data_IF_945530227571
#
_entry.id   IF_945530227571
#
_cell.length_a   1.000
_cell.length_b   1.000
_cell.length_c   1.000
_cell.angle_alpha   90.00
_cell.angle_beta   90.00
_cell.angle_gamma   90.00
#
_symmetry.space_group_name_H-M   'P 1'
#
loop_
_entity.id
_entity.type
_entity.pdbx_description
1 polymer ?
#
# COMPACT_ATOMS: atom_id res chain seq x y z
N UNK A 1 -10.63 22.03 -3.03
CA UNK A 1 -10.60 21.23 -1.24
C UNK A 1 -10.26 19.86 -1.25
N UNK A 2 -9.33 19.62 -0.64
CA UNK A 2 -8.17 18.43 -0.60
C UNK A 2 -8.54 17.04 0.13
N UNK A 3 -9.95 17.34 1.34
CA UNK A 3 -10.21 16.73 2.28
C UNK A 3 -11.56 16.20 1.45
N UNK A 4 -11.72 14.47 1.39
CA UNK A 4 -12.90 13.82 0.99
C UNK A 4 -14.13 14.14 2.21
N UNK A 5 -15.48 13.95 1.39
CA UNK A 5 -16.38 14.60 2.51
C UNK A 5 -16.11 13.21 3.26
N UNK A 6 -17.30 13.51 4.62
CA UNK A 6 -17.45 12.61 5.68
C UNK A 6 -17.77 11.27 4.95
N UNK A 7 -18.46 11.35 4.31
CA UNK A 7 -19.44 9.90 4.15
C UNK A 7 -18.24 9.08 3.38
N UNK A 8 -17.24 9.49 2.94
CA UNK A 8 -16.15 8.86 1.93
C UNK A 8 -15.10 8.38 3.10
N UNK A 9 -15.24 8.72 4.22
CA UNK A 9 -14.39 8.12 5.19
C UNK A 9 -14.92 7.17 6.01
N UNK A 10 -14.34 5.87 5.34
CA UNK A 10 -14.74 4.98 5.96
C UNK A 10 -13.51 4.00 7.09
N UNK A 11 -14.00 3.97 8.10
CA UNK A 11 -13.39 3.31 9.39
C UNK A 11 -13.85 2.46 9.73
N UNK A 12 -14.66 1.60 9.09
CA UNK A 12 -15.32 0.09 9.26
C UNK A 12 -14.05 -1.30 8.93
N UNK A 13 -13.09 -0.69 8.71
CA UNK A 13 -12.41 -2.18 8.23
C UNK A 13 -11.49 -2.52 9.45
N UNK A 14 -12.26 -3.84 10.44
CA UNK A 14 -11.78 -3.58 11.69
C UNK A 14 -10.68 -4.69 11.79
N UNK A 15 -10.07 -5.14 10.42
CA UNK A 15 -8.67 -5.83 10.70
C UNK A 15 -7.79 -4.41 10.32
N UNK A 16 -8.07 -3.40 9.77
CA UNK A 16 -7.08 -2.61 9.89
C UNK A 16 -6.94 -1.79 11.21
N UNK A 17 -8.25 -1.11 11.94
CA UNK A 17 -8.13 -1.03 13.18
C UNK A 17 -8.11 -1.62 14.41
N UNK A 18 -7.74 -3.41 14.66
CA UNK A 18 -7.18 -4.04 15.19
C UNK A 18 -5.48 -3.80 14.71
N UNK A 19 -4.86 -3.78 13.29
CA UNK A 19 -4.04 -3.49 13.34
C UNK A 19 -2.88 -2.34 14.09
N UNK A 20 -3.57 -1.04 13.63
CA UNK A 20 -3.14 0.33 14.20
C UNK A 20 -3.37 0.23 15.54
N UNK A 21 -4.65 -0.49 16.47
CA UNK A 21 -5.16 -0.56 17.59
C UNK A 21 -3.21 -1.37 18.56
N UNK A 22 -2.68 -2.25 17.99
CA UNK A 22 -1.63 -2.88 18.38
C UNK A 22 -0.27 -1.79 18.66
N UNK A 23 -0.73 -1.10 17.25
CA UNK A 23 0.73 -0.10 16.95
C UNK A 23 0.86 0.79 18.05
N UNK A 24 0.01 1.19 18.08
CA UNK A 24 -0.99 2.41 19.15
C UNK A 24 -0.91 2.29 20.47
N UNK A 25 -0.99 0.76 21.24
CA UNK A 25 -0.70 0.44 22.14
C UNK A 25 0.97 0.05 22.72
N UNK A 26 1.37 0.46 21.37
CA UNK A 26 3.41 -0.03 22.05
C UNK A 26 3.93 1.43 22.00
N UNK A 27 3.13 1.96 22.12
CA UNK A 27 3.23 3.78 22.52
C UNK A 27 3.21 4.23 23.79
N UNK A 28 2.57 3.26 24.58
CA UNK A 28 2.03 3.86 25.81
C UNK A 28 3.20 3.82 26.50
N UNK A 29 4.42 3.74 26.72
CA UNK A 29 5.36 3.08 27.44
C UNK A 29 6.50 4.61 27.54
N UNK A 30 6.41 5.85 26.93
CA UNK A 30 7.23 6.20 26.73
C UNK A 30 6.65 8.16 26.69
N UNK A 31 6.07 8.30 26.87
CA UNK A 31 5.40 9.94 26.66
C UNK A 31 4.20 10.60 27.22
N UNK A 32 4.46 11.02 27.68
CA UNK A 32 3.34 12.07 28.73
C UNK A 32 2.72 12.69 27.36
N UNK A 33 1.85 12.01 27.01
CA UNK A 33 0.21 12.91 26.01
C UNK A 33 -0.70 12.14 26.35
N UNK A 34 -1.89 13.21 27.78
CA UNK A 34 -2.63 13.05 28.06
C UNK A 34 -3.57 12.60 27.18
N UNK A 35 -4.93 11.54 27.65
CA UNK A 35 -6.02 10.89 27.10
C UNK A 35 -5.94 10.76 25.17
N UNK A 36 -5.32 10.03 24.38
CA UNK A 36 -5.57 10.33 23.08
C UNK A 36 -6.35 9.15 23.32
N UNK A 37 -7.35 9.41 22.50
CA UNK A 37 -8.85 8.29 22.20
C UNK A 37 -8.07 8.04 20.89
N UNK A 38 -7.51 6.25 21.33
CA UNK A 38 -7.75 5.68 19.88
C UNK A 38 -8.43 5.57 18.79
N UNK A 39 -9.72 6.33 19.00
CA UNK A 39 -11.00 6.05 17.86
C UNK A 39 -10.50 7.20 17.10
N UNK A 40 -10.09 8.37 17.92
CA UNK A 40 -10.19 10.00 17.15
C UNK A 40 -8.24 9.78 16.11
N UNK A 41 -7.42 8.87 17.06
CA UNK A 41 -5.99 9.07 16.29
C UNK A 41 -6.67 7.88 14.53
N UNK A 42 -7.50 6.65 15.04
CA UNK A 42 -7.80 6.22 13.66
C UNK A 42 -8.83 6.34 13.07
N UNK A 43 -9.03 7.25 13.16
CA UNK A 43 -10.17 8.20 12.47
C UNK A 43 -8.96 9.36 11.42
N UNK A 44 -8.02 10.45 12.26
CA UNK A 44 -7.19 10.45 11.74
C UNK A 44 -6.26 10.14 10.57
N UNK A 45 -6.11 8.86 10.76
CA UNK A 45 -5.20 8.22 9.79
C UNK A 45 -6.08 7.54 8.72
N UNK A 46 -7.30 6.92 8.76
CA UNK A 46 -8.44 6.81 7.90
C UNK A 46 -8.61 8.32 6.94
N UNK A 47 -8.76 9.01 7.67
CA UNK A 47 -9.09 10.75 6.82
C UNK A 47 -7.71 10.86 5.94
N UNK A 48 -6.26 10.10 6.54
CA UNK A 48 -5.09 11.03 5.61
C UNK A 48 -4.88 10.07 4.36
N UNK A 49 -5.49 8.37 4.36
CA UNK A 49 -5.72 7.63 3.63
C UNK A 49 -6.66 7.75 2.77
N UNK A 50 -7.65 8.43 3.24
CA UNK A 50 -8.91 8.52 1.86
C UNK A 50 -8.29 9.91 1.11
N UNK A 51 -7.80 10.40 1.94
CA UNK A 51 -7.27 11.93 1.19
C UNK A 51 -6.24 11.69 0.12
N UNK A 52 -5.09 11.19 0.56
CA UNK A 52 -3.76 10.72 -0.10
C UNK A 52 -4.86 9.59 -1.35
N UNK A 53 -5.71 8.83 -1.51
CA UNK A 53 -6.52 7.49 -2.37
C UNK A 53 -7.28 8.76 -3.34
N UNK A 54 -7.84 9.87 -2.55
CA UNK A 54 -8.57 10.57 -3.80
C UNK A 54 -8.09 11.25 -4.76
N UNK A 55 -6.68 12.17 -4.31
CA UNK A 55 -5.75 12.60 -5.11
C UNK A 55 -5.23 11.82 -6.43
N UNK A 56 -4.61 10.69 -5.60
CA UNK A 56 -4.23 9.51 -6.63
C UNK A 56 -5.16 9.20 -7.83
N UNK A 57 -6.21 8.85 -7.40
CA UNK A 57 -7.65 8.78 -8.10
C UNK A 57 -7.50 9.55 -9.35
N UNK A 58 -7.83 11.44 -8.39
CA UNK A 58 -8.59 12.86 -9.43
C UNK A 58 -7.14 12.05 -10.54
N UNK A 59 -5.48 12.24 -9.99
CA UNK A 59 -4.43 12.22 -10.99
C UNK A 59 -4.56 11.01 -12.10
N UNK A 60 -4.63 9.96 -11.67
CA UNK A 60 -4.76 8.87 -12.54
C UNK A 60 -6.04 8.57 -13.43
N UNK A 61 -7.20 9.39 -13.30
CA UNK A 61 -7.81 9.91 -14.52
C UNK A 61 -7.80 11.05 -15.04
N UNK A 62 -7.42 11.66 -14.88
CA UNK A 62 -6.47 12.68 -15.47
C UNK A 62 -5.32 12.32 -16.51
N UNK A 63 -4.52 11.55 -15.99
CA UNK A 63 -4.04 11.07 -17.13
C UNK A 63 -3.43 9.45 -17.07
N UNK A 64 -4.46 8.83 -17.49
CA UNK A 64 -4.43 7.42 -17.43
C UNK A 64 -3.55 6.68 -18.12
N UNK A 65 -2.71 6.76 -18.88
CA UNK A 65 -1.40 6.60 -19.20
C UNK A 65 -0.25 6.52 -18.67
N UNK A 66 0.10 7.38 -17.21
CA UNK A 66 1.29 7.65 -16.47
C UNK A 66 0.69 6.46 -15.44
N UNK A 67 2.24 6.15 -14.90
CA UNK A 67 2.45 5.38 -13.42
C UNK A 67 2.88 6.47 -12.45
N UNK A 68 1.83 5.68 -11.22
CA UNK A 68 1.86 6.50 -10.06
C UNK A 68 2.63 5.58 -9.01
N UNK A 69 3.40 6.38 -8.48
CA UNK A 69 4.41 5.74 -7.58
C UNK A 69 4.18 6.30 -6.15
N UNK A 70 3.97 5.89 -5.12
CA UNK A 70 3.21 6.59 -3.58
C UNK A 70 4.38 6.06 -2.70
N UNK A 71 5.21 6.78 -2.11
CA UNK A 71 5.84 6.57 -0.88
C UNK A 71 4.60 7.38 0.15
N UNK A 72 5.25 6.45 0.88
CA UNK A 72 4.23 6.20 2.87
C UNK A 72 5.02 4.98 3.40
N UNK A 73 4.57 5.79 4.84
CA UNK A 73 4.60 5.03 5.70
C UNK A 73 4.08 3.83 5.78
N UNK A 74 4.87 2.59 6.32
CA UNK A 74 4.19 1.19 6.20
C UNK A 74 2.53 1.21 6.85
N UNK A 75 2.47 1.79 8.00
CA UNK A 75 1.20 1.76 8.47
C UNK A 75 -0.25 2.13 7.57
N UNK A 76 0.08 3.40 6.15
CA UNK A 76 -0.45 3.81 5.07
C UNK A 76 -0.52 2.59 3.93
N UNK A 77 0.39 1.32 4.11
CA UNK A 77 -0.14 0.93 3.12
C UNK A 77 -0.38 -0.92 3.35
N UNK A 78 0.46 -1.18 4.56
CA UNK A 78 0.67 -2.78 5.07
C UNK A 78 -0.88 -3.43 4.91
N UNK A 79 -0.90 -4.88 4.48
CA UNK A 79 -2.18 -5.38 4.33
C UNK A 79 -2.81 -4.92 3.21
N UNK A 80 -2.81 -3.84 2.36
CA UNK A 80 -3.38 -3.11 1.49
C UNK A 80 -4.44 -2.51 2.03
N UNK A 81 -4.24 -1.97 3.47
CA UNK A 81 -5.67 -1.99 4.09
C UNK A 81 -5.73 -0.60 3.99
N UNK A 82 -4.50 0.39 4.15
CA UNK A 82 -4.56 2.04 3.96
C UNK A 82 -4.95 2.52 2.42
N UNK A 83 -3.97 3.20 2.25
CA UNK A 83 -4.28 3.68 0.94
C UNK A 83 -4.58 3.02 -0.78
N UNK A 84 -4.17 1.24 -0.61
CA UNK A 84 -4.61 0.67 -1.99
C UNK A 84 -5.68 0.49 -1.37
N UNK A 85 -6.32 -0.12 -0.99
CA UNK A 85 -8.00 -0.52 -0.77
C UNK A 85 -8.89 0.67 -1.18
N UNK A 86 -8.19 2.00 -0.71
CA UNK A 86 -9.20 3.08 -1.00
C UNK A 86 -8.83 3.89 -2.48
N UNK A 87 -7.87 3.15 -2.93
CA UNK A 87 -7.75 3.83 -4.41
C UNK A 87 -8.35 2.53 -5.32
N UNK A 88 -8.91 1.06 -4.77
CA UNK A 88 -9.22 0.16 -5.48
C UNK A 88 -10.38 0.38 -5.74
N UNK A 89 -11.30 0.76 -4.42
CA UNK A 89 -12.62 1.77 -4.47
C UNK A 89 -12.75 2.37 -5.49
N UNK A 90 -12.09 3.66 -5.64
CA UNK A 90 -11.96 4.44 -6.72
C UNK A 90 -11.97 4.81 -7.77
N UNK A 91 -11.38 3.58 -8.21
CA UNK A 91 -10.61 2.63 -9.41
C UNK A 91 -10.45 1.05 -9.29
N UNK A 92 -11.93 0.59 -9.66
CA UNK A 92 -11.73 -0.84 -9.48
C UNK A 92 -10.74 -1.75 -10.42
N UNK A 93 -10.51 -1.39 -11.51
CA UNK A 93 -10.03 -1.22 -12.56
C UNK A 93 -8.33 -1.29 -12.70
N UNK A 94 -7.51 -0.38 -11.57
CA UNK A 94 -6.13 0.21 -11.64
C UNK A 94 -5.73 -1.49 -10.80
N UNK A 95 -4.61 -1.65 -11.91
CA UNK A 95 -3.50 -2.65 -11.26
C UNK A 95 -2.70 -2.04 -10.04
N UNK A 96 -2.35 -2.58 -9.10
CA UNK A 96 -1.36 -1.89 -8.07
C UNK A 96 -0.58 -2.81 -7.17
N UNK A 97 0.71 -2.71 -7.12
CA UNK A 97 1.93 -3.51 -6.58
C UNK A 97 2.11 -2.82 -5.33
N UNK A 98 2.57 -3.17 -4.45
CA UNK A 98 3.07 -2.94 -2.43
C UNK A 98 4.30 -3.23 -2.89
N UNK A 99 5.12 -2.38 -2.27
CA UNK A 99 6.74 -2.84 -2.16
C UNK A 99 6.38 -2.07 -0.35
N UNK A 100 6.93 -3.52 0.75
CA UNK A 100 7.40 -3.06 1.83
C UNK A 100 9.01 -2.72 1.99
N UNK A 101 8.94 -1.80 2.40
CA UNK A 101 10.87 -1.74 2.84
C UNK A 101 11.07 -2.29 4.08
N UNK A 102 11.90 -2.96 3.88
CA UNK A 102 12.41 -3.85 5.50
C UNK A 102 11.39 -4.15 6.46
N UNK A 103 10.36 -5.45 5.50
CA UNK A 103 9.11 -6.06 5.98
C UNK A 103 9.59 -6.69 8.08
N UNK A 104 9.01 -6.32 8.88
CA UNK A 104 8.78 -7.68 9.97
C UNK A 104 8.56 -8.77 9.79
N UNK A 105 9.45 -9.68 10.26
CA UNK A 105 8.72 -11.04 9.93
C UNK A 105 7.67 -11.62 10.25
N UNK A 106 6.95 -11.05 10.80
CA UNK A 106 5.23 -11.21 11.07
C UNK A 106 4.63 -10.25 9.89
N UNK A 107 5.33 -9.25 8.91
CA UNK A 107 5.05 -9.36 7.71
C UNK A 107 4.88 -9.74 6.89
N UNK A 108 6.39 -10.26 6.78
CA UNK A 108 6.90 -11.39 6.12
C UNK A 108 6.08 -12.67 5.95
N UNK A 109 5.70 -13.38 7.09
CA UNK A 109 4.66 -14.30 6.76
C UNK A 109 3.44 -14.17 6.38
N UNK A 110 2.64 -12.60 6.46
CA UNK A 110 1.54 -13.12 6.52
C UNK A 110 1.35 -12.88 4.78
N UNK A 111 2.40 -12.20 4.32
CA UNK A 111 2.63 -11.63 2.86
C UNK A 111 2.57 -13.35 2.16
N UNK A 112 3.09 -14.45 2.06
CA UNK A 112 4.14 -15.33 1.66
C UNK A 112 2.64 -16.22 1.76
N UNK A 113 1.40 -15.52 2.52
CA UNK A 113 0.33 -16.71 1.62
C UNK A 113 -0.48 -15.65 0.77
N UNK A 114 -1.02 -16.20 -0.20
CA UNK A 114 -0.65 -16.67 -1.62
C UNK A 114 -1.08 -14.91 -2.34
N UNK A 115 -0.08 -14.40 -2.69
CA UNK A 115 -0.48 -13.02 -4.08
C UNK A 115 0.80 -12.98 -4.28
N UNK A 116 1.31 -13.51 -5.27
CA UNK A 116 2.56 -13.18 -6.23
C UNK A 116 4.09 -12.89 -5.38
N UNK A 117 4.89 -13.37 -4.71
CA UNK A 117 6.60 -13.34 -4.70
C UNK A 117 6.32 -13.24 -6.38
N UNK A 118 6.77 -12.77 -6.92
CA UNK A 118 7.97 -12.49 -8.11
C UNK A 118 9.63 -12.88 -7.33
N UNK A 119 9.72 -14.20 -7.56
CA UNK A 119 11.40 -14.16 -7.20
C UNK A 119 12.16 -13.36 -8.51
N UNK A 120 12.97 -12.57 -8.52
CA UNK A 120 14.04 -12.05 -9.57
C UNK A 120 14.76 -13.17 -9.88
N UNK A 121 13.82 -14.36 -10.94
CA UNK A 121 14.56 -15.43 -11.35
C UNK A 121 15.77 -13.62 -12.31
N UNK A 122 16.84 -13.86 -12.28
CA UNK A 122 17.98 -13.26 -13.22
C UNK A 122 17.95 -13.95 -14.05
N UNK A 123 17.85 -14.44 -15.38
CA UNK A 123 18.38 -15.14 -16.64
C UNK A 123 19.52 -13.81 -17.10
N UNK A 124 20.40 -14.17 -16.23
CA UNK A 124 21.90 -13.80 -17.25
C UNK A 124 21.72 -15.13 -18.40
N UNK A 125 21.74 -14.40 -19.70
CA UNK A 125 21.50 -15.50 -20.86
C UNK A 125 20.93 -14.54 -21.97
N UNK A 126 21.41 -13.15 -22.30
CA UNK A 126 21.31 -13.06 -23.66
C UNK A 126 22.43 -13.37 -24.49
N UNK A 127 21.99 -14.95 -25.42
CA UNK A 127 22.51 -15.38 -26.09
C UNK A 127 22.29 -14.66 -27.85
N UNK A 128 23.04 -13.80 -28.00
CA UNK A 128 23.30 -13.09 -29.83
C UNK A 128 23.03 -14.31 -30.75
N UNK A 129 21.83 -14.26 -31.40
CA UNK A 129 22.00 -15.28 -32.91
C UNK A 129 23.30 -15.62 -33.70
N UNK A 130 24.12 -16.11 -33.51
CA UNK A 130 24.82 -16.91 -34.61
C UNK A 130 24.34 -17.32 -36.10
N UNK A 131 24.87 -16.56 -37.04
CA UNK A 131 24.82 -16.76 -38.33
C UNK A 131 25.07 -18.39 -38.75
N UNK A 132 23.94 -18.63 -39.11
CA UNK A 132 24.03 -20.35 -39.72
C UNK A 132 25.43 -19.98 -40.96
N UNK A 133 26.24 -20.67 -40.70
CA UNK A 133 27.35 -21.08 -42.10
C UNK A 133 26.62 -22.27 -42.61
N UNK A 134 26.40 -22.14 -43.92
CA UNK A 134 26.10 -23.50 -44.87
C UNK A 134 27.11 -24.30 -44.93
N UNK A 135 27.42 -25.63 -45.08
CA UNK A 135 28.72 -26.21 -45.77
C UNK A 135 28.21 -27.33 -46.64
N UNK A 136 28.35 -26.99 -47.87
CA UNK A 136 28.38 -28.12 -48.77
C UNK A 136 29.33 -29.79 -48.83
#
# INVERSE_FOLDING_TARGET
KYIPAPSEIDTSNEAYKAYVSGAFGGHGGHGSHGNLNFDNFFAAQVTWDETMAAAIAAYQQENPKTQVVVLAGQGHVIYGFGIPSRVKRRLPEVKQKLVILNPSDGVKQKAIAPKIVCPLQIFSGMALPRRKRSIK
#
